data_IF_709389348086
#
_entry.id   IF_709389348086
#
_cell.length_a   1.000
_cell.length_b   1.000
_cell.length_c   1.000
_cell.angle_alpha   90.00
_cell.angle_beta   90.00
_cell.angle_gamma   90.00
#
_symmetry.space_group_name_H-M   'P 1'
#
loop_
_entity.id
_entity.type
_entity.pdbx_description
1 polymer ?
#
# COMPACT_ATOMS: atom_id res chain seq x y z
N UNK A 1 15.01 1.52 2.73
CA UNK A 1 14.23 2.82 3.92
C UNK A 1 13.59 2.28 4.79
N UNK A 2 13.17 2.94 6.16
CA UNK A 2 12.49 2.48 7.06
C UNK A 2 10.96 2.26 7.08
N UNK A 3 10.43 1.01 7.26
CA UNK A 3 8.34 1.29 7.58
C UNK A 3 8.12 1.22 8.51
N UNK A 4 7.00 2.18 8.45
CA UNK A 4 6.38 2.35 9.93
C UNK A 4 4.98 1.67 9.72
N UNK A 5 4.44 0.98 10.80
CA UNK A 5 3.33 -0.37 10.95
C UNK A 5 2.92 0.18 12.03
N UNK A 6 1.39 0.21 12.10
CA UNK A 6 0.55 0.42 13.03
C UNK A 6 -0.10 -0.76 13.64
N UNK A 7 -0.01 -1.44 14.92
CA UNK A 7 0.20 -2.78 15.34
C UNK A 7 -0.86 -2.51 16.69
N UNK A 8 -0.93 -3.99 17.26
CA UNK A 8 -1.71 -3.99 18.19
C UNK A 8 -0.79 -3.02 19.21
N UNK A 9 0.53 -3.04 19.20
CA UNK A 9 1.64 -2.63 20.33
C UNK A 9 1.82 -1.08 20.20
N UNK A 10 1.44 -0.64 18.99
CA UNK A 10 1.32 0.95 18.78
C UNK A 10 1.65 0.82 17.13
N UNK A 11 2.39 2.04 16.84
CA UNK A 11 3.40 2.31 15.50
C UNK A 11 4.66 2.02 15.92
N UNK A 12 5.67 0.79 14.92
CA UNK A 12 6.87 0.58 14.70
C UNK A 12 7.37 1.22 13.98
N UNK A 13 8.78 1.31 14.54
CA UNK A 13 9.93 1.79 12.76
C UNK A 13 10.68 0.41 12.55
N UNK A 14 10.56 -0.53 11.37
CA UNK A 14 10.93 -1.64 10.94
C UNK A 14 12.17 -1.02 9.67
N UNK A 15 13.39 -1.47 9.73
CA UNK A 15 14.67 -1.26 8.75
C UNK A 15 14.66 -2.64 7.79
N UNK A 16 13.63 -3.75 8.71
CA UNK A 16 13.87 -5.12 8.05
C UNK A 16 12.48 -5.83 8.30
N UNK A 17 12.37 -6.51 7.61
CA UNK A 17 11.44 -7.84 7.33
C UNK A 17 9.58 -7.31 6.21
N UNK A 18 10.21 -6.77 6.19
CA UNK A 18 9.39 -5.73 4.54
C UNK A 18 9.49 -6.50 2.89
N UNK A 19 11.18 -7.21 2.96
CA UNK A 19 11.47 -7.60 1.77
C UNK A 19 10.51 -8.43 0.62
N UNK A 20 9.72 -8.67 1.46
CA UNK A 20 8.60 -9.76 0.82
C UNK A 20 7.26 -9.19 0.02
N UNK A 21 7.56 -7.68 0.45
CA UNK A 21 6.11 -6.73 0.34
C UNK A 21 5.78 -6.08 -0.93
N UNK A 22 4.74 -5.76 -1.50
CA UNK A 22 4.08 -4.97 -2.39
C UNK A 22 4.48 -3.58 -2.61
N UNK A 23 5.44 -2.89 -2.96
CA UNK A 23 5.52 -1.20 -3.25
C UNK A 23 4.11 -0.97 -3.72
N UNK A 24 3.81 -0.12 -3.20
CA UNK A 24 2.74 0.86 -3.89
C UNK A 24 3.06 2.34 -4.02
N UNK A 25 3.51 2.77 -5.18
CA UNK A 25 3.56 4.33 -5.57
C UNK A 25 2.96 5.05 -5.43
N UNK A 26 2.73 6.00 -4.22
CA UNK A 26 1.67 7.06 -3.92
C UNK A 26 1.76 8.37 -4.83
N UNK A 27 3.20 8.66 -4.81
CA UNK A 27 3.49 10.57 -5.21
C UNK A 27 3.53 9.61 -6.62
N UNK A 28 3.29 11.18 -7.26
CA UNK A 28 4.06 11.10 -8.84
C UNK A 28 5.37 11.85 -9.11
N UNK A 29 6.35 11.84 -10.08
CA UNK A 29 7.73 11.96 -10.04
C UNK A 29 7.99 13.37 -10.28
N UNK A 30 6.81 14.44 -10.54
CA UNK A 30 7.06 15.20 -10.03
C UNK A 30 6.20 16.21 -9.09
N UNK A 31 6.20 15.37 -7.97
CA UNK A 31 6.24 16.23 -6.77
C UNK A 31 7.26 15.88 -6.00
N UNK A 32 8.76 16.57 -6.22
CA UNK A 32 10.15 16.33 -5.61
C UNK A 32 9.82 16.63 -4.57
N UNK A 33 9.09 17.91 -4.15
CA UNK A 33 9.69 18.38 -2.76
C UNK A 33 8.84 18.06 -1.72
N UNK A 34 7.61 16.92 -1.97
CA UNK A 34 7.03 16.21 -1.01
C UNK A 34 7.92 15.04 -0.51
N UNK A 35 8.65 14.30 -1.63
CA UNK A 35 9.69 13.31 -0.88
C UNK A 35 10.41 13.88 -0.01
N UNK A 36 11.01 15.49 -0.12
CA UNK A 36 12.01 15.72 0.85
C UNK A 36 11.47 15.53 2.40
N UNK A 37 10.05 15.95 2.32
CA UNK A 37 9.35 16.18 3.79
C UNK A 37 9.37 14.35 4.02
N UNK A 38 8.59 13.74 3.29
CA UNK A 38 7.87 12.55 3.58
C UNK A 38 8.26 12.14 5.06
N UNK A 39 9.43 11.75 5.01
CA UNK A 39 9.96 11.26 6.28
C UNK A 39 9.76 11.70 7.64
N UNK A 40 9.84 13.43 7.27
CA UNK A 40 9.78 13.94 8.79
C UNK A 40 8.21 13.92 9.17
N UNK A 41 6.97 14.29 7.77
CA UNK A 41 5.59 14.24 8.35
C UNK A 41 5.42 13.12 9.00
N UNK A 42 5.53 11.83 7.86
CA UNK A 42 5.35 10.57 8.82
C UNK A 42 6.18 10.44 10.19
N UNK A 43 6.91 10.82 10.60
CA UNK A 43 7.38 10.83 11.79
C UNK A 43 6.53 11.42 13.14
N UNK A 44 6.25 12.91 12.62
CA UNK A 44 5.48 13.35 13.17
C UNK A 44 3.78 12.66 13.31
N UNK A 45 3.52 12.00 12.42
CA UNK A 45 2.41 11.73 12.23
C UNK A 45 1.96 10.83 12.92
N UNK A 46 3.47 9.64 13.33
CA UNK A 46 3.83 8.79 14.36
C UNK A 46 3.58 8.59 14.99
N UNK A 47 4.08 9.49 16.14
CA UNK A 47 4.19 10.11 17.02
C UNK A 47 2.76 10.78 17.40
N UNK A 48 1.92 11.12 17.23
CA UNK A 48 0.62 11.08 17.32
C UNK A 48 -0.35 10.48 18.19
N UNK A 49 -0.35 10.87 19.43
CA UNK A 49 -1.49 10.48 20.20
C UNK A 49 -2.75 9.49 19.62
N UNK A 50 -3.36 9.39 18.50
CA UNK A 50 -4.23 8.72 17.96
C UNK A 50 -3.88 7.38 17.39
N UNK A 51 -2.74 7.30 17.53
CA UNK A 51 -1.78 5.79 17.35
C UNK A 51 -0.96 5.35 18.51
N UNK A 52 -1.59 5.52 19.80
CA UNK A 52 -0.94 4.69 20.59
C UNK A 52 -1.42 3.33 20.95
N UNK A 53 -1.00 2.43 21.59
CA UNK A 53 -1.44 0.87 21.02
C UNK A 53 -2.81 0.47 21.61
N UNK A 54 -3.32 1.72 22.89
CA UNK A 54 -4.58 1.25 23.41
C UNK A 54 -5.88 1.93 22.41
N UNK A 55 -5.53 2.72 21.56
CA UNK A 55 -6.46 2.99 20.90
C UNK A 55 -6.61 2.17 19.31
N UNK A 56 -5.63 1.21 18.76
CA UNK A 56 -5.70 -0.32 18.03
C UNK A 56 -6.83 -0.76 18.20
N UNK A 57 -8.01 -0.72 17.15
CA UNK A 57 -8.66 -1.77 16.61
C UNK A 57 -8.93 -2.34 15.52
N UNK A 58 -8.84 -3.61 15.20
CA UNK A 58 -8.82 -4.48 14.03
C UNK A 58 -9.65 -4.17 12.92
N UNK A 59 -11.07 -3.54 12.73
CA UNK A 59 -11.91 -3.43 12.42
C UNK A 59 -12.20 -1.68 11.87
N UNK A 60 -11.77 -0.81 13.15
CA UNK A 60 -11.82 0.69 12.67
C UNK A 60 -10.34 1.52 12.87
N UNK A 61 -9.67 1.17 13.31
CA UNK A 61 -8.31 1.85 13.62
C UNK A 61 -7.35 1.04 13.42
N UNK A 62 -7.06 0.41 12.36
CA UNK A 62 -5.91 -0.15 12.14
C UNK A 62 -4.37 0.28 11.59
N UNK A 63 -3.68 -0.78 10.93
CA UNK A 63 -2.60 -0.61 10.05
C UNK A 63 -3.17 0.17 9.08
N UNK A 64 -4.60 -0.20 8.23
CA UNK A 64 -4.78 0.20 6.86
C UNK A 64 -5.57 1.58 6.98
N UNK A 65 -6.43 2.20 8.23
CA UNK A 65 -6.61 3.24 8.78
C UNK A 65 -5.47 3.93 8.55
N UNK A 66 -4.50 3.94 9.65
CA UNK A 66 -3.26 4.13 9.49
C UNK A 66 -2.26 4.78 8.31
N UNK A 67 -2.31 4.18 7.33
CA UNK A 67 -1.59 4.61 5.67
C UNK A 67 -2.64 5.20 5.74
N UNK A 68 -3.95 4.94 5.41
CA UNK A 68 -4.94 5.52 4.48
C UNK A 68 -5.18 7.25 5.26
N UNK A 69 -5.25 7.55 6.67
CA UNK A 69 -5.00 8.72 7.67
C UNK A 69 -3.83 9.29 7.15
N UNK A 70 -2.61 9.18 7.05
CA UNK A 70 -0.91 9.67 6.31
C UNK A 70 -1.45 10.36 5.38
N UNK A 71 -1.74 9.25 4.12
CA UNK A 71 -2.30 9.90 2.58
C UNK A 71 -3.17 11.06 2.64
N UNK A 72 -4.35 10.70 3.55
CA UNK A 72 -5.24 12.07 3.36
C UNK A 72 -4.91 13.27 4.30
N UNK A 73 -3.84 13.02 4.97
CA UNK A 73 -2.98 14.28 5.55
C UNK A 73 -2.54 15.05 4.77
N UNK A 74 -1.45 14.22 4.09
CA UNK A 74 -0.75 14.95 3.01
C UNK A 74 -1.57 15.66 1.62
N UNK A 75 -2.70 14.75 1.65
CA UNK A 75 -3.44 15.41 0.63
C UNK A 75 -4.09 16.88 0.92
N UNK A 76 -4.76 16.53 2.14
CA UNK A 76 -5.84 17.67 3.18
C UNK A 76 -4.51 19.03 2.70
N UNK A 77 -2.70 18.98 3.53
CA UNK A 77 -1.67 20.02 3.17
C UNK A 77 -1.79 20.08 1.51
N UNK A 78 -2.05 20.04 0.78
CA UNK A 78 -1.48 20.27 -0.88
C UNK A 78 -3.23 20.34 -1.20
N UNK A 79 -3.98 20.73 -0.51
CA UNK A 79 -5.21 21.66 -0.90
C UNK A 79 -6.46 19.97 -1.55
N UNK A 80 -6.16 19.12 -1.77
CA UNK A 80 -6.80 18.12 -2.16
C UNK A 80 -7.84 17.29 -1.59
N UNK A 81 -8.79 16.41 -2.29
CA UNK A 81 -9.82 15.81 -1.52
C UNK A 81 -9.40 14.73 -1.11
N UNK A 82 -9.54 14.30 -0.07
CA UNK A 82 -8.97 13.06 0.81
C UNK A 82 -10.41 12.16 0.40
N UNK A 83 -9.43 10.64 0.79
CA UNK A 83 -10.17 9.29 -0.75
C UNK A 83 -10.72 8.35 0.96
N UNK A 84 -11.75 7.96 0.42
CA UNK A 84 -12.07 6.82 1.17
C UNK A 84 -11.69 5.26 1.05
N UNK A 85 -11.41 4.74 2.27
CA UNK A 85 -11.36 3.37 2.17
C UNK A 85 -11.90 2.49 0.70
N UNK A 86 -12.62 3.01 0.09
CA UNK A 86 -13.40 2.54 -1.30
C UNK A 86 -12.12 2.80 -2.33
N UNK A 87 -11.92 4.27 -2.36
CA UNK A 87 -11.24 5.24 -3.60
C UNK A 87 -9.98 4.61 -3.46
N UNK A 88 -9.32 4.55 -2.05
CA UNK A 88 -8.05 3.98 -2.10
C UNK A 88 -7.35 2.56 -2.63
N UNK A 89 -8.46 1.78 -1.95
CA UNK A 89 -8.35 0.51 -2.39
C UNK A 89 -8.35 0.24 -3.64
N UNK A 90 -9.36 0.45 -4.17
CA UNK A 90 -9.78 0.48 -5.55
C UNK A 90 -8.64 1.07 -6.90
N UNK A 91 -7.75 2.27 -6.53
CA UNK A 91 -7.31 3.03 -6.98
C UNK A 91 -5.41 2.49 -7.19
N UNK A 92 -5.45 1.98 -5.91
CA UNK A 92 -3.97 1.75 -5.50
C UNK A 92 -4.08 0.42 -5.01
N UNK A 93 -4.36 -0.24 -4.12
CA UNK A 93 -4.18 -1.53 -3.59
C UNK A 93 -4.52 -2.80 -4.70
N UNK A 94 -5.84 -2.84 -5.34
CA UNK A 94 -6.63 -3.65 -6.08
C UNK A 94 -5.45 -4.05 -7.02
N UNK A 95 -4.90 -2.86 -8.22
CA UNK A 95 -4.32 -3.07 -9.32
C UNK A 95 -2.89 -3.56 -8.62
N UNK A 96 -2.57 -3.44 -7.88
CA UNK A 96 -0.87 -4.11 -7.33
C UNK A 96 -0.93 -5.60 -7.15
N UNK A 97 -2.11 -5.57 -6.09
CA UNK A 97 -2.30 -7.24 -5.65
C UNK A 97 -2.67 -7.99 -6.53
N UNK A 98 -3.05 -7.90 -7.95
CA UNK A 98 -3.87 -8.46 -9.13
C UNK A 98 -2.44 -8.13 -9.81
N UNK A 99 -1.81 -7.50 -10.18
CA UNK A 99 -0.21 -7.83 -10.53
C UNK A 99 0.48 -9.07 -9.42
N UNK A 100 0.56 -8.50 -8.58
CA UNK A 100 1.35 -9.84 -7.83
C UNK A 100 1.04 -11.30 -7.79
N UNK A 101 -0.22 -11.14 -7.87
CA UNK A 101 -1.02 -12.13 -7.83
C UNK A 101 -0.63 -13.02 -9.23
N UNK A 102 -0.63 -12.48 -10.21
CA UNK A 102 -0.60 -12.89 -11.60
C UNK A 102 1.49 -13.55 -11.73
N UNK A 103 2.10 -12.34 -11.18
CA UNK A 103 3.39 -12.67 -11.04
C UNK A 103 3.98 -13.83 -10.20
N UNK A 104 2.91 -13.97 -9.32
CA UNK A 104 3.42 -15.61 -8.36
C UNK A 104 2.91 -16.26 -8.78
N UNK A 105 1.77 -16.57 -9.72
CA UNK A 105 1.34 -17.44 -10.25
C UNK A 105 2.60 -18.10 -11.91
N UNK A 106 2.79 -17.15 -12.34
CA UNK A 106 3.65 -17.63 -13.07
C UNK A 106 5.19 -17.65 -12.49
N UNK A 107 5.34 -17.32 -11.18
CA UNK A 107 6.60 -17.64 -10.80
C UNK A 107 6.40 -19.16 -10.61
N UNK A 108 5.74 -19.62 -9.50
CA UNK A 108 4.95 -20.87 -8.87
C UNK A 108 5.26 -22.09 -10.19
N UNK A 109 4.68 -21.58 -11.15
CA UNK A 109 4.64 -22.63 -12.89
C UNK A 109 5.87 -22.44 -13.08
N UNK A 110 6.36 -21.92 -13.20
CA UNK A 110 8.34 -21.69 -13.48
C UNK A 110 9.20 -22.29 -12.76
N UNK A 111 8.58 -22.55 -11.65
CA UNK A 111 9.58 -23.22 -10.27
C UNK A 111 9.41 -24.81 -10.33
N UNK A 112 7.97 -24.87 -10.91
CA UNK A 112 7.78 -26.27 -10.94
C UNK A 112 7.64 -27.39 -11.80
N UNK A 113 7.84 -26.33 -13.12
CA UNK A 113 7.73 -26.41 -14.80
C UNK A 113 8.39 -25.80 -15.47
N UNK A 114 9.60 -25.71 -16.19
CA UNK A 114 10.57 -24.92 -17.24
C UNK A 114 9.59 -23.97 -18.06
N UNK A 115 8.79 -24.14 -18.13
CA UNK A 115 7.97 -23.02 -18.66
C UNK A 115 5.94 -23.30 -17.99
N UNK A 116 5.45 -21.90 -19.02
CA UNK A 116 4.34 -21.63 -18.27
C UNK A 116 3.29 -21.60 -19.44
N UNK A 117 2.14 -22.12 -19.75
CA UNK A 117 1.23 -21.88 -20.90
C UNK A 117 0.34 -20.94 -20.50
N UNK A 118 0.32 -19.93 -21.52
CA UNK A 118 -0.89 -19.01 -21.04
C UNK A 118 -2.36 -19.36 -21.81
N UNK A 119 -3.21 -19.54 -21.64
CA UNK A 119 -4.15 -19.83 -22.65
C UNK A 119 -4.83 -18.79 -23.20
N UNK A 120 -4.90 -18.91 -24.66
CA UNK A 120 -5.04 -17.84 -25.49
C UNK A 120 -6.51 -17.41 -25.47
N UNK A 121 -6.84 -16.39 -25.29
CA UNK A 121 -8.34 -15.98 -25.09
C UNK A 121 -9.80 -16.35 -25.97
N UNK A 122 -10.26 -16.98 -25.36
CA UNK A 122 -11.59 -17.77 -26.39
C UNK A 122 -12.14 -16.42 -27.65
N UNK A 123 -11.66 -16.77 -29.21
CA UNK A 123 -12.22 -15.81 -29.83
C UNK A 123 -13.64 -16.72 -30.01
N UNK A 124 -14.40 -15.18 -29.12
CA UNK A 124 -15.68 -15.44 -29.18
C UNK A 124 -16.58 -15.20 -30.34
N UNK A 125 -16.91 -15.83 -31.51
CA UNK A 125 -16.89 -15.97 -32.48
C UNK A 125 -18.27 -14.77 -32.67
N UNK A 126 -18.01 -13.56 -33.24
CA UNK A 126 -18.64 -12.51 -33.27
C UNK A 126 -19.35 -13.49 -34.49
N UNK A 127 -21.28 -13.29 -34.45
CA UNK A 127 -22.58 -13.25 -35.01
C UNK A 127 -21.84 -12.37 -36.58
#
# INVERSE_FOLDING_TARGET
>A
GVVYNYTEEGVRRAETGWEQCISIPLVQPDVFWLLQQWDELLEEFSAGEAWLPHRYNEHDHNCYTYALAFVNSVLTAQGKRQMSKSEFTEKFVIPQTKRASKYMTVHQALTAHDFYIVPLPDQESQP
#
